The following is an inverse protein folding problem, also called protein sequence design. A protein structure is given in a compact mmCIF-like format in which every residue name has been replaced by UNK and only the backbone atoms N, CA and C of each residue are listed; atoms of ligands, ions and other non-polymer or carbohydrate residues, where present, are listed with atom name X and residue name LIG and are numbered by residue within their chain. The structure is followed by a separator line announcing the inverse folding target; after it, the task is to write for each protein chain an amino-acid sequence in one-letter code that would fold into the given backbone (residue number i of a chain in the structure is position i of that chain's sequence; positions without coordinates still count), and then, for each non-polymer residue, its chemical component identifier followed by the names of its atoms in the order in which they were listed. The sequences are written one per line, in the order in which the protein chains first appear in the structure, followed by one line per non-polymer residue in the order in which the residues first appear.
data_IF_056730458497
#
_entry.id   IF_056730458497
#
_cell.length_a   1.000
_cell.length_b   1.000
_cell.length_c   1.000
_cell.angle_alpha   90.00
_cell.angle_beta   90.00
_cell.angle_gamma   90.00
#
_symmetry.space_group_name_H-M   'P 1'
#
loop_
_entity.id
_entity.type
_entity.pdbx_description
1 polymer ?
#
# COMPACT_ATOMS: atom_id res chain seq x y z
N UNK A 1 9.76 -8.20 -11.75
CA UNK A 1 9.61 -6.70 -11.35
C UNK A 1 10.82 -5.77 -11.55
N UNK A 2 11.79 -5.54 -11.61
CA UNK A 2 13.11 -4.31 -12.47
C UNK A 2 12.21 -3.78 -13.57
N UNK A 3 11.61 -4.70 -14.83
CA UNK A 3 11.46 -4.06 -16.24
C UNK A 3 9.77 -3.50 -15.65
N UNK A 4 9.23 -2.98 -15.03
CA UNK A 4 7.99 -2.37 -15.19
C UNK A 4 7.97 -1.12 -14.99
N UNK A 5 6.83 -0.23 -15.90
CA UNK A 5 6.75 1.20 -15.63
C UNK A 5 6.03 1.29 -14.44
N UNK A 6 6.82 2.55 -14.64
CA UNK A 6 6.14 3.83 -13.74
C UNK A 6 4.99 3.87 -13.11
N UNK A 7 4.24 4.27 -12.00
CA UNK A 7 2.92 4.42 -11.52
C UNK A 7 3.33 5.69 -10.59
N UNK A 8 2.32 6.72 -10.72
CA UNK A 8 2.56 7.85 -10.31
C UNK A 8 1.25 8.13 -8.59
N UNK A 9 0.63 7.00 -8.98
CA UNK A 9 -0.77 6.74 -7.88
C UNK A 9 -0.62 5.54 -6.94
N UNK A 10 -0.84 4.90 -6.25
CA UNK A 10 -1.12 3.57 -5.78
C UNK A 10 -2.29 2.67 -5.67
N UNK A 11 -3.30 3.56 -6.00
CA UNK A 11 -4.80 3.02 -6.39
C UNK A 11 -5.73 4.03 -7.25
N UNK A 12 -6.13 3.64 -7.93
CA UNK A 12 -7.19 4.32 -8.92
C UNK A 12 -8.47 4.72 -8.24
N UNK A 13 -9.05 5.96 -8.61
CA UNK A 13 -9.62 6.72 -8.17
C UNK A 13 -11.24 5.98 -8.43
N UNK A 14 -12.16 5.58 -7.66
CA UNK A 14 -12.96 5.26 -7.88
C UNK A 14 -12.98 3.82 -7.84
N UNK A 15 -12.04 3.30 -7.58
CA UNK A 15 -11.50 1.74 -7.99
C UNK A 15 -12.83 0.85 -7.01
N UNK A 16 -14.10 0.14 -7.97
CA UNK A 16 -14.68 -0.80 -7.53
C UNK A 16 -14.06 -2.31 -7.21
N UNK A 17 -14.06 -2.76 -6.00
CA UNK A 17 -13.03 -4.13 -5.68
C UNK A 17 -14.36 -5.22 -5.29
N UNK A 18 -14.95 -6.33 -5.51
CA UNK A 18 -16.18 -6.91 -5.38
C UNK A 18 -15.68 -8.01 -4.42
N UNK A 19 -15.85 -8.44 -3.84
CA UNK A 19 -15.02 -9.65 -3.04
C UNK A 19 -15.87 -10.87 -3.63
N UNK A 20 -16.79 -11.20 -4.42
CA UNK A 20 -17.47 -12.02 -5.14
C UNK A 20 -17.43 -12.24 -6.24
N UNK A 21 -17.11 -11.39 -6.92
CA UNK A 21 -17.05 -11.22 -8.78
C UNK A 21 -15.60 -11.79 -9.15
N UNK A 22 -15.54 -11.74 -10.10
CA UNK A 22 -13.71 -12.35 -11.46
C UNK A 22 -13.22 -13.60 -11.06
N UNK A 23 -12.29 -13.64 -11.44
CA UNK A 23 -11.44 -15.22 -11.50
C UNK A 23 -11.10 -15.32 -9.86
N UNK A 24 -10.70 -16.76 -9.72
CA UNK A 24 -9.97 -17.02 -8.57
C UNK A 24 -8.87 -17.07 -8.89
N UNK A 25 -7.99 -16.46 -7.84
CA UNK A 25 -6.56 -16.75 -7.76
C UNK A 25 -5.62 -17.79 -7.07
N UNK A 26 -5.28 -18.58 -8.32
CA UNK A 26 -4.60 -19.92 -7.97
C UNK A 26 -4.17 -20.11 -6.38
N UNK A 27 -2.96 -19.08 -6.48
CA UNK A 27 -1.89 -19.26 -5.69
C UNK A 27 -2.51 -17.96 -4.37
N UNK A 28 -3.35 -18.09 -3.54
CA UNK A 28 -3.63 -17.10 -2.05
C UNK A 28 -2.92 -16.93 -1.39
N UNK A 29 -1.91 -17.91 -0.98
CA UNK A 29 -0.63 -17.59 -0.26
C UNK A 29 0.35 -16.46 -0.45
N UNK A 30 0.48 -16.37 -1.82
CA UNK A 30 1.73 -15.73 -2.84
C UNK A 30 1.46 -14.16 -2.31
N UNK A 31 -0.61 -14.12 -2.65
CA UNK A 31 -1.42 -12.86 -1.80
C UNK A 31 -1.20 -12.29 -1.09
N UNK A 32 -1.67 -13.31 0.20
CA UNK A 32 -1.41 -12.99 1.87
C UNK A 32 0.20 -12.34 1.78
N UNK A 33 1.38 -13.34 1.38
CA UNK A 33 2.60 -12.83 1.64
C UNK A 33 2.99 -11.53 1.03
N UNK A 34 2.30 -10.61 -0.17
CA UNK A 34 2.83 -9.40 -0.58
C UNK A 34 1.58 -8.47 0.60
N UNK A 35 0.47 -8.83 0.10
CA UNK A 35 -0.44 -8.03 1.31
C UNK A 35 0.72 -7.26 2.88
N UNK A 36 0.70 -8.83 3.46
CA UNK A 36 1.48 -8.77 4.76
C UNK A 36 2.96 -8.01 4.82
N UNK A 37 3.70 -7.99 3.45
CA UNK A 37 4.82 -7.36 3.67
C UNK A 37 4.76 -5.69 3.31
N UNK A 38 3.80 -5.78 2.94
CA UNK A 38 3.19 -4.50 2.35
C UNK A 38 2.30 -3.24 3.45
N UNK A 39 2.10 -4.78 4.39
CA UNK A 39 1.07 -3.87 5.93
C UNK A 39 2.56 -3.34 6.81
N UNK A 40 3.64 -4.28 6.66
CA UNK A 40 4.99 -3.50 7.07
C UNK A 40 5.29 -2.36 6.47
N UNK A 41 5.57 -2.40 5.45
CA UNK A 41 5.92 -1.35 4.91
C UNK A 41 5.12 0.27 5.27
N UNK A 42 3.60 -0.24 5.74
CA UNK A 42 2.89 1.07 5.87
C UNK A 42 3.48 1.83 7.16
N UNK A 43 4.02 0.81 8.08
CA UNK A 43 4.64 1.85 9.50
C UNK A 43 5.36 3.08 8.77
N UNK A 44 6.32 3.25 7.69
CA UNK A 44 7.26 4.05 7.16
C UNK A 44 6.59 4.56 5.96
N UNK A 45 5.87 4.34 5.47
CA UNK A 45 4.77 5.04 4.07
C UNK A 45 3.40 5.03 4.40
N UNK A 46 2.93 6.29 5.22
CA UNK A 46 1.44 6.42 5.37
C UNK A 46 0.98 6.29 4.03
N UNK A 47 1.89 6.59 3.07
CA UNK A 47 0.85 7.31 1.59
C UNK A 47 0.38 6.24 1.13
N UNK A 48 0.47 5.06 1.13
CA UNK A 48 0.00 3.65 0.84
C UNK A 48 -0.79 2.92 1.74
N UNK A 49 -0.89 3.28 2.69
CA UNK A 49 -1.94 2.83 3.98
C UNK A 49 -2.73 2.57 3.28
N UNK A 50 -3.98 3.72 2.81
CA UNK A 50 -5.41 3.18 2.35
C UNK A 50 -5.37 2.04 1.12
N UNK A 51 -4.81 2.55 0.08
CA UNK A 51 -4.56 1.12 -0.69
C UNK A 51 -4.36 0.01 0.05
N UNK A 52 -3.23 -0.12 0.50
CA UNK A 52 -2.87 -1.52 1.55
C UNK A 52 -4.20 -1.78 2.58
N UNK A 53 -4.72 -1.06 3.22
CA UNK A 53 -5.68 -1.41 3.88
C UNK A 53 -6.97 -1.51 2.98
N UNK A 54 -7.35 -1.59 1.68
CA UNK A 54 -8.55 -1.55 0.80
C UNK A 54 -8.17 -2.76 0.69
N UNK A 55 -6.59 -3.40 0.24
CA UNK A 55 -6.13 -5.00 0.09
C UNK A 55 -6.68 -5.83 1.21
N UNK A 56 -5.93 -5.36 2.30
CA UNK A 56 -5.97 -6.44 3.14
C UNK A 56 -7.41 -6.76 3.62
N UNK A 57 -8.65 -6.47 3.10
CA UNK A 57 -9.77 -6.63 3.20
C UNK A 57 -10.33 -8.32 2.26
N UNK A 58 -9.36 -8.52 1.63
CA UNK A 58 -9.65 -9.66 0.50
C UNK A 58 -8.61 -11.05 0.72
N UNK A 59 -7.62 -11.11 1.88
CA UNK A 59 -6.84 -11.66 2.02
C UNK A 59 -7.95 -13.56 2.36
N UNK A 60 -8.70 -13.52 2.62
CA UNK A 60 -9.50 -15.10 2.57
C UNK A 60 -9.81 -15.69 1.13
N UNK A 61 -10.22 -14.72 0.66
CA UNK A 61 -10.32 -14.89 -1.05
C UNK A 61 -9.73 -13.69 -1.77
N UNK A 62 -8.92 -14.19 -2.37
CA UNK A 62 -8.88 -12.98 -3.20
C UNK A 62 -8.44 -13.57 -4.75
N UNK A 63 -8.90 -12.48 -5.37
CA UNK A 63 -9.43 -12.93 -7.11
C UNK A 63 -8.29 -12.43 -7.69
N UNK A 64 -7.92 -12.51 -8.93
CA UNK A 64 -6.99 -12.26 -9.85
C UNK A 64 -6.49 -10.42 -10.18
N UNK A 65 -7.76 -9.41 -10.32
CA UNK A 65 -7.98 -8.38 -10.22
C UNK A 65 -7.37 -7.51 -8.53
N UNK A 66 -7.24 -8.43 -7.50
CA UNK A 66 -6.98 -7.70 -6.37
C UNK A 66 -5.07 -8.03 -6.51
N UNK A 67 -4.90 -9.00 -7.01
CA UNK A 67 -3.65 -9.01 -7.00
C UNK A 67 -2.70 -8.05 -8.22
N UNK A 68 -3.45 -7.57 -9.01
CA UNK A 68 -3.49 -6.43 -10.31
C UNK A 68 -3.62 -5.29 -9.27
N UNK A 69 -4.14 -4.88 -8.25
CA UNK A 69 -4.25 -4.02 -7.79
C UNK A 69 -2.96 -3.68 -6.95
N UNK A 70 -2.38 -5.51 -6.14
CA UNK A 70 -1.40 -5.21 -5.22
C UNK A 70 -0.02 -4.92 -5.96
N UNK A 71 -0.21 -5.65 -7.90
CA UNK A 71 0.75 -5.65 -8.36
C UNK A 71 1.16 -3.77 -8.56
N UNK A 72 -0.23 -3.00 -8.70
CA UNK A 72 0.03 -1.71 -8.97
C UNK A 72 0.65 -0.83 -7.41
N UNK A 73 0.65 -1.08 -6.50
CA UNK A 73 0.62 -0.46 -5.47
C UNK A 73 2.67 -0.98 -5.04
N UNK A 74 2.79 -2.46 -6.00
CA UNK A 74 4.24 -2.83 -5.70
C UNK A 74 4.96 -1.88 -7.13
N UNK A 75 4.56 -1.07 -8.09
CA UNK A 75 5.05 -0.50 -9.15
C UNK A 75 5.22 1.06 -8.41
N UNK A 76 3.78 1.76 -7.88
CA UNK A 76 4.12 2.80 -7.06
C UNK A 76 4.98 3.06 -6.26
N UNK A 77 5.25 1.92 -5.23
CA UNK A 77 6.59 1.82 -4.33
C UNK A 77 7.99 1.74 -4.98
N UNK A 78 8.30 1.15 -5.84
CA UNK A 78 9.19 1.15 -7.10
C UNK A 78 9.70 2.77 -7.59
N UNK A 79 8.53 3.08 -7.84
CA UNK A 79 8.90 4.54 -8.43
C UNK A 79 9.06 5.68 -7.15
N UNK A 80 9.02 5.62 -5.96
CA UNK A 80 8.66 6.08 -5.29
C UNK A 80 9.93 5.49 -3.70
N UNK A 81 11.00 4.97 -4.16
CA UNK A 81 11.95 4.34 -3.34
C UNK A 81 12.52 5.25 -2.31
N UNK A 82 12.35 6.62 -2.82
CA UNK A 82 13.51 7.73 -1.96
C UNK A 82 11.83 8.16 -0.61
N UNK A 83 10.63 7.87 -0.44
CA UNK A 83 9.77 8.11 -0.02
C UNK A 83 9.82 7.22 1.25
N UNK A 84 9.37 7.88 2.40
CA UNK A 84 8.97 7.42 3.28
C UNK A 84 9.68 8.15 4.97
N UNK A 85 9.60 7.46 6.34
CA UNK A 85 9.73 8.26 7.70
C UNK A 85 10.85 6.92 7.39
N UNK A 86 12.12 7.84 8.29
CA UNK A 86 13.22 7.35 8.99
C UNK A 86 13.00 7.52 10.24
N UNK A 87 12.96 6.35 10.93
CA UNK A 87 12.51 5.85 11.81
C UNK A 87 14.25 5.79 13.01
N UNK A 88 14.63 6.80 13.28
CA UNK A 88 15.77 6.61 14.08
C UNK A 88 15.51 6.94 15.49
N UNK A 89 16.50 6.27 16.33
CA UNK A 89 16.89 6.33 17.63
C UNK A 89 17.16 7.85 18.17
N UNK A 90 16.48 8.76 19.00
CA UNK A 90 17.04 10.01 19.23
C UNK A 90 18.05 9.50 20.24
N UNK A 91 18.59 10.88 20.80
CA UNK A 91 19.43 10.82 22.22
C UNK A 91 18.47 10.98 23.33
N UNK A 92 18.03 12.21 22.45
CA UNK A 92 16.93 13.78 23.15
C UNK A 92 15.69 13.07 22.89
N UNK A 93 14.44 12.82 23.56
CA UNK A 93 13.63 12.23 22.89
C UNK A 93 12.29 13.84 23.67
N UNK A 94 12.43 15.25 22.60
CA UNK A 94 11.77 16.49 22.65
C UNK A 94 10.63 16.24 21.64
N UNK A 95 9.38 16.00 22.01
CA UNK A 95 8.24 16.12 21.89
C UNK A 95 7.89 17.58 21.31
N UNK A 96 7.55 18.18 19.73
CA UNK A 96 7.50 18.89 18.89
C UNK A 96 6.02 19.02 18.50
N UNK A 97 5.30 19.50 18.81
CA UNK A 97 4.03 19.86 17.78
C UNK A 97 3.55 20.66 17.15
N UNK A 98 3.14 20.73 15.87
CA UNK A 98 3.42 21.72 15.18
C UNK A 98 1.50 21.37 14.51
N UNK A 99 1.13 22.90 15.01
CA UNK A 99 -0.38 23.05 14.36
C UNK A 99 -0.61 23.58 13.59
N UNK A 100 -1.29 23.51 12.26
CA UNK A 100 -1.98 24.37 10.98
C UNK A 100 -3.52 24.64 11.26
N UNK A 101 -3.18 26.22 11.47
CA UNK A 101 -4.74 25.92 11.38
C UNK A 101 -5.05 26.94 9.69
N UNK A 102 -5.71 26.45 8.64
CA UNK A 102 -5.84 26.61 7.77
C UNK A 102 -7.49 27.09 7.63
N UNK A 103 -7.82 28.57 7.19
CA UNK A 103 -9.41 28.69 6.76
C UNK A 103 -9.63 28.36 5.81
N UNK A 104 -10.88 27.73 5.92
CA UNK A 104 -11.74 27.44 4.15
C UNK A 104 -12.54 28.71 4.17
#
# INVERSE_FOLDING_TARGET
MLKSKSISIPMELHAKMCAHEGQELEDATMYRKLVGSLIYLTLTRPDISFAVGVMSRYLQNPKKYHLEAVRRILRYVKSTLGFGIMLKKGEDCRLVGYCDADYA
#
